data_IF_237635414964
#
_entry.id   IF_237635414964
#
_cell.length_a   1.000
_cell.length_b   1.000
_cell.length_c   1.000
_cell.angle_alpha   90.00
_cell.angle_beta   90.00
_cell.angle_gamma   90.00
#
_symmetry.space_group_name_H-M   'P 1'
#
loop_
_entity.id
_entity.type
_entity.pdbx_description
1 polymer ?
#
# COMPACT_ATOMS: atom_id res chain seq x y z
N UNK A 1 4.56 33.77 -14.83
CA UNK A 1 5.32 32.68 -15.60
C UNK A 1 4.73 31.22 -16.19
N UNK A 2 5.26 30.35 -16.78
CA UNK A 2 4.80 28.72 -16.90
C UNK A 2 4.38 28.45 -15.91
N UNK A 3 5.30 28.34 -14.76
CA UNK A 3 5.23 27.82 -13.96
C UNK A 3 4.19 27.67 -13.02
N UNK A 4 3.84 29.11 -13.03
CA UNK A 4 2.46 30.00 -11.98
C UNK A 4 1.17 29.47 -12.95
N UNK A 5 0.82 28.63 -13.70
CA UNK A 5 -0.06 28.64 -14.89
C UNK A 5 -0.17 27.41 -15.18
N UNK A 6 0.62 26.63 -15.22
CA UNK A 6 1.01 25.11 -15.50
C UNK A 6 1.28 24.16 -14.32
N UNK A 7 1.88 25.07 -13.46
CA UNK A 7 2.49 24.15 -12.61
C UNK A 7 1.62 22.80 -11.25
N UNK A 8 0.09 23.47 -11.32
CA UNK A 8 -0.95 22.27 -11.26
C UNK A 8 -0.80 21.18 -12.06
N UNK A 9 -1.27 21.22 -12.81
CA UNK A 9 -1.97 20.21 -14.12
C UNK A 9 -0.58 19.89 -14.69
N UNK A 10 0.81 20.20 -14.87
CA UNK A 10 1.82 19.38 -14.57
C UNK A 10 1.94 18.56 -13.77
N UNK A 11 2.17 18.60 -12.25
CA UNK A 11 1.70 17.55 -11.03
C UNK A 11 0.98 17.01 -11.24
N UNK A 12 -0.50 17.16 -11.73
CA UNK A 12 -1.40 15.73 -11.71
C UNK A 12 -0.95 15.30 -12.95
N UNK A 13 -0.40 15.60 -14.20
CA UNK A 13 -0.53 15.18 -15.29
C UNK A 13 0.73 13.85 -15.04
N UNK A 14 2.17 14.33 -13.94
CA UNK A 14 3.36 13.56 -13.96
C UNK A 14 2.87 12.50 -12.89
N UNK A 15 1.58 12.78 -11.59
CA UNK A 15 1.46 11.60 -10.99
C UNK A 15 0.32 10.50 -11.48
N UNK A 16 -0.05 11.22 -12.44
CA UNK A 16 -1.19 10.52 -13.41
C UNK A 16 -0.13 9.18 -14.36
N UNK A 17 0.85 9.70 -14.49
CA UNK A 17 1.79 9.17 -15.88
C UNK A 17 2.53 7.84 -14.82
N UNK A 18 2.97 8.24 -13.86
CA UNK A 18 3.43 7.83 -12.80
C UNK A 18 2.76 6.80 -11.98
N UNK A 19 1.50 6.63 -11.63
CA UNK A 19 0.83 5.53 -11.51
C UNK A 19 0.68 4.40 -12.74
N UNK A 20 -0.20 4.80 -13.50
CA UNK A 20 -0.27 4.33 -15.36
C UNK A 20 1.01 3.56 -15.76
N UNK A 21 2.43 4.07 -15.67
CA UNK A 21 3.45 3.05 -15.56
C UNK A 21 3.80 1.63 -14.60
N UNK A 22 3.36 2.52 -12.89
CA UNK A 22 3.12 1.51 -11.92
C UNK A 22 2.67 0.24 -11.84
N UNK A 23 1.59 0.55 -12.52
CA UNK A 23 -0.08 -0.26 -12.55
C UNK A 23 0.55 -1.50 -13.53
N UNK A 24 0.84 -0.53 -15.27
CA UNK A 24 1.52 -1.09 -16.96
C UNK A 24 2.97 -2.10 -16.13
N UNK A 25 3.64 -1.95 -15.17
CA UNK A 25 5.51 -2.13 -14.95
C UNK A 25 4.71 -4.14 -14.15
N UNK A 26 3.15 -3.94 -13.39
CA UNK A 26 3.37 -4.45 -11.88
C UNK A 26 2.31 -5.99 -12.72
N UNK A 27 0.97 -5.15 -13.73
CA UNK A 27 0.93 -5.85 -14.56
C UNK A 27 1.88 -7.42 -15.34
N UNK A 28 2.80 -6.60 -15.96
CA UNK A 28 3.69 -7.27 -16.75
C UNK A 28 4.15 -8.01 -16.26
N UNK A 29 4.67 -7.48 -14.71
CA UNK A 29 6.15 -8.52 -14.01
C UNK A 29 5.48 -9.78 -13.35
N UNK A 30 3.79 -9.45 -13.32
CA UNK A 30 2.80 -10.86 -12.22
C UNK A 30 2.73 -11.72 -13.56
N UNK A 31 2.78 -11.03 -14.75
CA UNK A 31 2.19 -11.87 -16.17
C UNK A 31 3.32 -13.19 -16.23
N UNK A 32 4.76 -13.09 -16.05
CA UNK A 32 5.95 -13.24 -16.38
C UNK A 32 6.01 -14.76 -15.32
N UNK A 33 5.22 -14.39 -14.21
CA UNK A 33 5.19 -15.70 -12.98
C UNK A 33 5.37 -16.66 -13.20
N UNK A 34 5.75 -17.96 -12.82
CA UNK A 34 5.80 -18.74 -13.88
C UNK A 34 4.97 -19.79 -12.91
N UNK A 35 5.13 -19.71 -11.22
CA UNK A 35 4.24 -20.74 -10.30
C UNK A 35 2.80 -19.84 -10.75
N UNK A 36 1.92 -21.11 -10.97
CA UNK A 36 0.55 -20.29 -10.64
C UNK A 36 -0.16 -20.18 -9.50
N UNK A 37 0.37 -20.25 -8.06
CA UNK A 37 -0.40 -20.48 -7.03
C UNK A 37 0.29 -18.87 -6.52
N UNK A 38 1.65 -18.60 -6.67
CA UNK A 38 2.09 -17.08 -6.65
C UNK A 38 1.88 -16.22 -7.91
N UNK A 39 1.19 -16.16 -8.86
CA UNK A 39 0.34 -15.56 -9.90
C UNK A 39 -0.65 -15.38 -9.28
N UNK A 40 -1.76 -16.28 -8.81
CA UNK A 40 -3.12 -15.77 -8.56
C UNK A 40 -2.61 -15.45 -7.46
N UNK A 41 -2.13 -15.12 -6.41
CA UNK A 41 -1.81 -14.59 -5.03
C UNK A 41 -1.05 -12.72 -5.50
N UNK A 42 -0.57 -13.08 -6.11
CA UNK A 42 0.35 -11.47 -7.09
C UNK A 42 -0.87 -10.77 -7.69
N UNK A 43 -1.60 -11.19 -8.68
CA UNK A 43 -2.96 -11.24 -9.10
C UNK A 43 -3.40 -10.17 -8.42
N UNK A 44 -3.98 -10.76 -7.24
CA UNK A 44 -4.86 -10.22 -6.22
C UNK A 44 -4.37 -8.54 -6.03
N UNK A 45 -3.59 -8.86 -5.08
CA UNK A 45 -2.66 -7.87 -4.83
C UNK A 45 -2.66 -7.00 -6.07
N UNK A 46 -2.53 -6.94 -7.70
CA UNK A 46 -2.33 -6.12 -8.80
C UNK A 46 -3.62 -5.48 -8.56
N UNK A 47 -4.52 -6.16 -8.90
CA UNK A 47 -6.10 -5.91 -8.86
C UNK A 47 -6.36 -4.98 -8.06
N UNK A 48 -6.26 -4.97 -6.90
CA UNK A 48 -5.97 -4.54 -5.69
C UNK A 48 -6.01 -3.11 -6.01
N UNK A 49 -4.37 -3.60 -5.99
CA UNK A 49 -3.97 -1.87 -6.26
C UNK A 49 -4.52 -1.12 -7.43
N UNK A 50 -4.58 -1.70 -8.57
CA UNK A 50 -4.64 -1.07 -9.27
C UNK A 50 -6.57 -0.44 -9.17
N UNK A 51 -7.17 -0.69 -8.60
CA UNK A 51 -8.78 -0.57 -8.15
C UNK A 51 -8.63 0.51 -7.58
N UNK A 52 -8.11 0.66 -5.95
CA UNK A 52 -7.79 2.09 -4.87
C UNK A 52 -7.11 2.87 -6.00
N UNK A 53 -6.41 2.76 -6.90
CA UNK A 53 -5.94 3.93 -8.06
C UNK A 53 -7.13 4.64 -8.15
N UNK A 54 -7.65 3.30 -8.97
CA UNK A 54 -9.13 4.38 -9.59
C UNK A 54 -9.76 4.89 -8.64
N UNK A 55 -10.10 4.72 -7.61
CA UNK A 55 -11.03 5.28 -6.78
C UNK A 55 -10.63 6.12 -6.00
N UNK A 56 -9.01 6.12 -5.61
CA UNK A 56 -8.58 7.58 -4.80
C UNK A 56 -8.46 8.90 -6.31
N UNK A 57 -8.34 8.35 -7.41
CA UNK A 57 -8.38 9.54 -8.41
C UNK A 57 -9.77 9.63 -9.65
N UNK A 58 -11.28 9.02 -8.51
CA UNK A 58 -12.31 8.56 -9.49
C UNK A 58 -12.59 9.92 -10.07
N UNK A 59 -12.28 11.26 -9.67
CA UNK A 59 -12.41 12.23 -10.15
C UNK A 59 -12.54 12.69 -11.52
N UNK A 60 -11.20 12.52 -11.76
CA UNK A 60 -10.79 12.82 -13.00
C UNK A 60 -11.11 11.72 -13.90
N UNK A 61 -11.19 10.41 -13.79
CA UNK A 61 -11.96 9.44 -14.45
C UNK A 61 -13.31 9.96 -14.55
N UNK A 62 -14.72 10.05 -14.00
CA UNK A 62 -15.76 11.02 -14.58
C UNK A 62 -15.78 12.20 -14.89
N UNK A 63 -15.00 13.04 -14.98
CA UNK A 63 -14.79 14.35 -16.09
C UNK A 63 -14.32 14.06 -17.21
N UNK A 64 -13.29 12.75 -16.99
CA UNK A 64 -12.83 12.27 -18.92
C UNK A 64 -14.18 11.44 -19.00
N UNK A 65 -15.20 11.00 -19.01
CA UNK A 65 -16.50 9.96 -19.36
C UNK A 65 -15.59 8.75 -19.11
N UNK A 66 -14.19 8.27 -18.63
CA UNK A 66 -13.70 6.94 -18.33
C UNK A 66 -14.39 6.12 -17.83
N UNK A 67 -15.47 6.43 -16.68
CA UNK A 67 -15.96 5.32 -15.99
C UNK A 67 -17.34 5.97 -15.50
N UNK A 68 -18.40 4.71 -15.86
CA UNK A 68 -19.71 4.94 -15.30
C UNK A 68 -19.76 5.07 -13.63
N UNK A 69 -20.89 5.45 -13.20
CA UNK A 69 -21.40 5.33 -11.38
C UNK A 69 -21.16 4.14 -11.39
N UNK A 70 -21.66 2.98 -12.44
CA UNK A 70 -22.40 1.63 -12.26
C UNK A 70 -21.26 0.83 -12.11
N UNK A 71 -20.19 1.23 -12.81
CA UNK A 71 -18.43 0.86 -13.17
C UNK A 71 -18.44 1.24 -11.59
N UNK A 72 -18.31 2.13 -11.16
CA UNK A 72 -17.39 2.28 -10.10
C UNK A 72 -18.18 2.01 -8.69
N UNK A 73 -19.56 1.64 -8.74
CA UNK A 73 -19.86 1.20 -8.08
C UNK A 73 -19.36 -0.47 -7.77
N UNK A 74 -19.05 -1.22 -8.69
CA UNK A 74 -18.61 -2.40 -9.33
C UNK A 74 -17.48 -3.06 -8.46
N UNK A 75 -16.38 -1.40 -8.99
CA UNK A 75 -15.17 -1.41 -8.45
C UNK A 75 -15.10 -1.77 -7.08
N UNK A 76 -16.30 -1.11 -6.29
CA UNK A 76 -16.13 -0.53 -4.42
C UNK A 76 -16.52 -2.51 -4.14
N UNK A 77 -17.20 -2.72 -4.89
CA UNK A 77 -17.80 -4.18 -4.52
C UNK A 77 -16.24 -5.40 -4.30
N UNK A 78 -15.76 -5.57 -5.80
CA UNK A 78 -15.13 -6.09 -6.12
C UNK A 78 -13.71 -5.68 -5.26
N UNK A 79 -13.11 -4.77 -4.86
CA UNK A 79 -12.27 -4.37 -3.87
C UNK A 79 -12.72 -5.46 -2.40
N UNK A 80 -14.12 -5.08 -1.70
CA UNK A 80 -14.26 -5.99 -0.58
C UNK A 80 -14.23 -7.11 -1.38
N UNK A 81 -14.21 -7.86 -1.91
CA UNK A 81 -14.37 -9.25 -2.43
C UNK A 81 -13.04 -9.39 -2.58
N UNK A 82 -11.66 -8.83 -3.12
CA UNK A 82 -9.99 -8.99 -2.99
C UNK A 82 -9.66 -8.74 -1.74
N UNK A 83 -9.88 -7.81 -0.70
CA UNK A 83 -9.73 -7.67 0.48
C UNK A 83 -9.63 -9.49 1.24
N UNK A 84 -11.04 -9.97 1.06
CA UNK A 84 -11.32 -11.52 1.68
C UNK A 84 -10.08 -12.22 1.11
N UNK A 85 -10.47 -11.98 0.16
CA UNK A 85 -9.51 -13.53 -0.80
C UNK A 85 -7.75 -13.06 -0.76
N UNK A 86 -7.24 -12.14 -0.62
CA UNK A 86 -6.03 -11.82 -0.26
C UNK A 86 -5.71 -12.00 1.23
N UNK A 87 -6.77 -11.99 2.00
CA UNK A 87 -5.91 -12.42 4.11
C UNK A 87 -5.51 -13.77 3.79
N UNK A 88 -6.37 -14.50 3.52
CA UNK A 88 -5.04 -16.09 3.86
C UNK A 88 -3.54 -16.30 3.46
N UNK A 89 -3.52 -15.04 2.59
CA UNK A 89 -2.25 -14.97 2.06
C UNK A 89 -1.04 -13.52 2.44
N UNK A 90 -1.73 -12.90 3.25
CA UNK A 90 -1.46 -11.78 3.80
C UNK A 90 -0.13 -11.39 4.72
N UNK A 91 -0.33 -12.37 5.53
CA UNK A 91 1.24 -12.61 6.38
C UNK A 91 2.23 -13.04 5.01
N UNK A 92 1.99 -14.17 4.50
CA UNK A 92 3.36 -14.48 3.37
C UNK A 92 3.74 -13.58 2.79
N UNK A 93 2.89 -12.39 2.09
CA UNK A 93 2.96 -11.49 1.51
C UNK A 93 3.79 -10.66 1.88
N UNK A 94 3.28 -9.86 2.96
CA UNK A 94 4.70 -9.01 3.88
C UNK A 94 5.84 -9.61 4.47
N UNK A 95 5.90 -11.05 4.29
CA UNK A 95 7.02 -11.82 5.31
C UNK A 95 7.81 -12.27 3.89
N UNK A 96 7.57 -12.20 2.28
CA UNK A 96 8.47 -12.13 1.30
C UNK A 96 8.87 -10.63 0.95
N UNK A 97 9.08 -9.74 1.97
CA UNK A 97 9.64 -8.40 1.76
C UNK A 97 11.42 -8.58 2.49
N UNK A 98 11.20 -9.47 3.64
CA UNK A 98 12.37 -10.26 4.02
C UNK A 98 13.39 -9.36 4.88
N UNK A 99 11.87 -8.02 5.50
CA UNK A 99 12.67 -7.21 6.23
C UNK A 99 12.88 -8.10 7.48
N UNK A 100 14.12 -7.49 8.32
CA UNK A 100 14.39 -8.29 9.57
C UNK A 100 14.05 -7.12 10.71
N UNK A 101 13.86 -7.72 11.81
CA UNK A 101 13.47 -6.47 12.87
C UNK A 101 14.38 -5.64 13.20
N UNK A 102 15.88 -5.83 12.92
CA UNK A 102 16.61 -4.92 13.60
C UNK A 102 16.59 -3.91 12.43
N UNK A 103 16.08 -3.99 10.67
CA UNK A 103 15.88 -3.11 9.57
C UNK A 103 14.36 -2.49 10.00
N UNK A 104 13.51 -3.02 10.38
CA UNK A 104 12.28 -1.91 10.92
C UNK A 104 12.40 -1.22 11.73
N UNK A 105 13.02 -1.56 13.27
CA UNK A 105 13.25 -0.88 14.15
C UNK A 105 12.31 -0.13 14.83
N UNK A 106 11.54 -1.39 15.03
CA UNK A 106 9.44 -1.21 15.17
C UNK A 106 9.32 -2.61 16.60
N UNK A 107 8.80 -2.17 17.59
CA UNK A 107 7.83 -2.76 18.61
C UNK A 107 6.88 -3.62 17.96
N UNK A 108 6.21 -2.91 16.89
CA UNK A 108 4.79 -3.72 16.49
C UNK A 108 5.40 -4.44 15.19
N UNK A 109 6.04 -4.21 14.68
CA UNK A 109 6.82 -5.33 13.45
C UNK A 109 7.45 -6.33 14.10
N UNK A 110 7.85 -6.27 15.45
CA UNK A 110 8.65 -7.35 15.92
C UNK A 110 8.39 -8.47 15.75
N UNK A 111 9.45 -10.05 15.20
CA UNK A 111 8.91 -11.05 15.18
C UNK A 111 8.74 -11.78 16.01
N UNK A 112 8.61 -11.75 17.51
CA UNK A 112 8.51 -12.44 18.29
C UNK A 112 6.86 -11.98 19.09
N UNK A 113 6.02 -11.77 18.52
CA UNK A 113 4.77 -11.84 18.66
C UNK A 113 4.34 -10.89 19.82
N UNK A 114 4.88 -10.39 20.44
CA UNK A 114 5.15 -9.48 21.99
C UNK A 114 4.65 -8.20 21.90
N UNK A 115 3.83 -6.90 21.12
CA UNK A 115 4.15 -5.79 20.28
C UNK A 115 4.10 -5.17 21.87
N UNK A 116 2.83 -5.13 22.79
CA UNK A 116 2.61 -4.05 23.59
C UNK A 116 3.74 -4.40 24.94
N UNK A 117 4.61 -5.60 24.99
CA UNK A 117 5.15 -5.97 25.88
C UNK A 117 6.76 -4.82 25.35
N UNK A 118 6.74 -5.07 24.48
CA UNK A 118 7.81 -4.23 23.47
C UNK A 118 7.86 -2.60 23.16
N UNK A 119 6.66 -2.05 22.85
CA UNK A 119 5.88 -0.67 23.32
C UNK A 119 6.73 0.12 24.30
N UNK A 120 5.89 -1.06 25.55
CA UNK A 120 6.14 -0.93 27.13
C UNK A 120 7.35 -0.25 27.59
N UNK A 121 8.23 -1.71 27.03
CA UNK A 121 9.52 -1.85 27.04
C UNK A 121 10.78 -0.39 26.41
N UNK A 122 10.05 -0.37 25.09
CA UNK A 122 10.62 1.19 24.97
C UNK A 122 10.34 2.36 25.12
N UNK A 123 9.22 2.42 26.06
CA UNK A 123 8.66 3.57 26.03
C UNK A 123 9.47 3.96 27.71
N UNK A 124 9.92 2.65 28.44
CA UNK A 124 10.64 2.55 29.83
C UNK A 124 11.85 3.19 29.85
N UNK A 125 12.41 2.43 28.80
CA UNK A 125 14.17 1.97 28.56
C UNK A 125 14.67 2.98 27.41
N UNK A 126 14.30 3.29 26.57
CA UNK A 126 14.47 3.78 25.44
C UNK A 126 14.14 5.38 25.32
N UNK A 127 13.83 6.06 26.01
CA UNK A 127 12.97 7.56 26.37
C UNK A 127 13.48 7.83 27.51
N UNK A 128 14.23 8.86 27.02
CA UNK A 128 15.33 9.57 28.10
C UNK A 128 14.19 10.63 29.29
N UNK A 129 12.93 11.14 28.28
CA UNK A 129 11.92 11.77 29.51
C UNK A 129 11.30 10.49 29.91
N UNK A 130 11.62 9.08 30.21
CA UNK A 130 11.23 8.05 31.14
C UNK A 130 12.16 7.50 32.60
N UNK A 131 12.99 8.17 31.88
CA UNK A 131 14.38 7.55 32.71
C UNK A 131 13.91 7.59 34.32
N UNK A 132 13.80 7.25 35.52
CA UNK A 132 14.13 7.48 36.83
C UNK A 132 15.13 9.06 37.14
N UNK A 133 16.47 8.79 36.31
CA UNK A 133 17.19 9.95 36.75
C UNK A 133 16.94 11.30 36.38
N UNK A 134 15.76 11.19 35.38
CA UNK A 134 15.36 12.89 34.94
C UNK A 134 13.60 13.14 35.36
N UNK A 135 13.19 12.14 36.09
CA UNK A 135 12.32 12.58 37.06
C UNK A 135 12.36 13.01 38.77
N UNK A 136 13.58 12.91 38.98
CA UNK A 136 14.08 14.02 40.05
C UNK A 136 14.66 15.25 40.00
#
# INVERSE_FOLDING_TARGET
>A
TWDELAGIDLVEASTAHSYYWMVKNFYVDVTKIEDRNTRKALGRVFLLYAIEKIIDYSTSFFETNSITAKTFIGLRKLRETLYSEIRPDALCLVEAFGYTDHTLMSAIGSSDGKPYENLLDWARNSNDVNKPEVRA
#
